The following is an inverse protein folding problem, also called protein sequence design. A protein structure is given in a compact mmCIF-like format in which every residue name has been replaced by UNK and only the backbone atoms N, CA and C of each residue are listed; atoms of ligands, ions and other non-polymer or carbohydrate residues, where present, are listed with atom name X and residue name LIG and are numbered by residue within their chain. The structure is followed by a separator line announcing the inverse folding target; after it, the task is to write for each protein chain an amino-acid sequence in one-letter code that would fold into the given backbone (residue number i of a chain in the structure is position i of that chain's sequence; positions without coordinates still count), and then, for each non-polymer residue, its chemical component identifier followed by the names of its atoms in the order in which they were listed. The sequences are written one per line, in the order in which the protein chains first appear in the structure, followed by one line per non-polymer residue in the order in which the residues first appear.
data_IF_326851163215
#
_entry.id   IF_326851163215
#
_cell.length_a   1.000
_cell.length_b   1.000
_cell.length_c   1.000
_cell.angle_alpha   90.00
_cell.angle_beta   90.00
_cell.angle_gamma   90.00
#
_symmetry.space_group_name_H-M   'P 1'
#
loop_
_entity.id
_entity.type
_entity.pdbx_description
1 polymer ?
#
# COMPACT_ATOMS: atom_id res chain seq x y z
N UNK A 1 18.16 -44.64 -5.03
CA UNK A 1 17.93 -44.02 -3.72
C UNK A 1 18.45 -42.74 -3.76
N UNK A 2 20.05 -42.39 -4.93
CA UNK A 2 20.30 -41.16 -4.33
C UNK A 2 19.76 -39.94 -5.55
N UNK A 3 19.44 -40.32 -6.54
CA UNK A 3 18.57 -39.51 -7.80
C UNK A 3 17.31 -39.18 -6.96
N UNK A 4 16.55 -40.05 -6.28
CA UNK A 4 15.47 -39.51 -5.62
C UNK A 4 15.39 -38.30 -4.17
N UNK A 5 16.78 -38.58 -3.58
CA UNK A 5 17.19 -37.86 -2.46
C UNK A 5 17.66 -36.42 -3.29
N UNK A 6 18.20 -36.51 -4.27
CA UNK A 6 18.84 -34.94 -5.57
C UNK A 6 17.79 -34.24 -5.42
N UNK A 7 16.98 -34.74 -6.19
CA UNK A 7 15.20 -33.84 -6.62
C UNK A 7 14.45 -33.67 -5.63
N UNK A 8 14.46 -33.95 -4.13
CA UNK A 8 13.85 -34.19 -3.71
C UNK A 8 14.23 -32.51 -2.67
N UNK A 9 15.64 -32.67 -1.93
CA UNK A 9 16.97 -31.84 -2.19
C UNK A 9 16.51 -30.19 -2.85
N UNK A 10 16.77 -30.16 -3.90
CA UNK A 10 16.06 -29.30 -5.25
C UNK A 10 14.60 -28.88 -4.78
N UNK A 11 14.22 -29.46 -4.83
CA UNK A 11 12.42 -29.13 -4.35
C UNK A 11 12.43 -27.93 -3.19
N UNK A 12 13.13 -28.56 -2.07
CA UNK A 12 12.60 -28.17 -0.97
C UNK A 12 13.48 -26.65 -0.77
N UNK A 13 14.53 -27.00 -1.59
CA UNK A 13 15.43 -25.28 -1.82
C UNK A 13 14.89 -24.68 -2.91
N UNK A 14 14.19 -24.82 -3.87
CA UNK A 14 13.41 -23.88 -4.87
C UNK A 14 12.52 -23.57 -4.04
N UNK A 15 11.48 -24.19 -3.18
CA UNK A 15 10.06 -24.04 -2.31
C UNK A 15 10.70 -22.95 -1.61
N UNK A 16 11.82 -23.08 -0.39
CA UNK A 16 11.89 -21.49 0.59
C UNK A 16 12.55 -20.69 0.11
N UNK A 17 13.32 -20.59 -1.07
CA UNK A 17 13.76 -19.82 -1.65
C UNK A 17 12.70 -18.58 -2.22
N UNK A 18 11.34 -19.34 -3.22
CA UNK A 18 10.21 -18.69 -3.41
C UNK A 18 10.01 -17.96 -2.12
N UNK A 19 9.62 -18.37 -1.19
CA UNK A 19 8.87 -18.60 -0.36
C UNK A 19 9.83 -17.02 0.62
N UNK A 20 10.95 -16.91 0.18
CA UNK A 20 11.96 -15.89 0.95
C UNK A 20 12.04 -14.50 0.14
N UNK A 21 11.72 -15.07 -1.13
CA UNK A 21 11.62 -14.08 -2.44
C UNK A 21 9.98 -13.58 -2.59
N UNK A 22 9.03 -14.06 -2.01
CA UNK A 22 7.69 -13.40 -1.79
C UNK A 22 7.59 -12.61 -0.53
N UNK A 23 8.03 -12.94 0.66
CA UNK A 23 8.62 -12.26 1.71
C UNK A 23 9.32 -11.03 1.67
N UNK A 24 10.23 -11.39 0.68
CA UNK A 24 10.93 -9.33 0.79
C UNK A 24 10.53 -9.16 -0.44
N UNK A 25 9.14 -9.27 -1.30
CA UNK A 25 8.80 -9.05 -2.49
C UNK A 25 7.75 -7.95 -1.22
N UNK A 26 7.28 -7.86 -0.52
CA UNK A 26 6.39 -7.19 0.14
C UNK A 26 6.73 -6.01 0.43
N UNK A 27 7.83 -5.43 0.99
CA UNK A 27 8.71 -4.74 0.91
C UNK A 27 8.70 -3.53 -0.14
N UNK A 28 9.14 -4.41 -1.12
CA UNK A 28 9.50 -3.39 -1.99
C UNK A 28 7.57 -2.96 -2.66
N UNK A 29 6.78 -3.75 -2.64
CA UNK A 29 5.44 -3.58 -2.43
C UNK A 29 4.80 -2.32 -2.10
N UNK A 30 5.20 -2.33 -0.50
CA UNK A 30 4.59 -1.60 0.05
C UNK A 30 5.16 0.04 -0.21
N UNK A 31 6.46 0.06 -0.40
CA UNK A 31 7.05 1.19 -0.43
C UNK A 31 6.20 2.03 -2.05
N UNK A 32 6.01 0.99 -2.96
CA UNK A 32 5.67 1.65 -4.60
C UNK A 32 4.51 2.09 -4.21
N UNK A 33 3.62 1.27 -3.55
CA UNK A 33 1.95 1.64 -3.51
C UNK A 33 1.74 2.97 -2.52
N UNK A 34 3.23 3.02 -1.44
CA UNK A 34 2.54 4.34 -0.85
C UNK A 34 3.34 5.89 -2.00
N UNK A 35 4.65 5.37 -3.27
CA UNK A 35 4.42 6.48 -4.05
C UNK A 35 3.26 6.36 -4.22
N UNK A 36 2.55 5.80 -5.30
CA UNK A 36 1.59 5.85 -5.72
C UNK A 36 0.15 6.50 -5.56
N UNK A 37 0.15 6.27 -3.70
CA UNK A 37 -0.86 6.78 -3.31
C UNK A 37 -0.41 8.57 -3.02
N UNK A 38 0.72 8.91 -2.84
CA UNK A 38 1.09 10.31 -2.69
C UNK A 38 0.82 10.84 -4.49
N UNK A 39 1.15 10.17 -5.03
CA UNK A 39 0.78 10.67 -6.81
C UNK A 39 -0.93 10.64 -6.90
N UNK A 40 -1.59 10.37 -6.06
CA UNK A 40 -3.35 10.24 -5.87
C UNK A 40 -3.78 11.37 -5.08
N UNK A 41 -2.89 11.40 -3.78
CA UNK A 41 -3.30 12.59 -2.96
C UNK A 41 -2.52 13.63 -3.77
N UNK A 42 -1.42 13.69 -4.61
CA UNK A 42 -1.48 15.39 -5.22
C UNK A 42 -2.20 15.68 -6.26
N UNK A 43 -2.99 14.60 -6.57
CA UNK A 43 -4.11 14.82 -8.37
C UNK A 43 -5.27 15.28 -7.59
N UNK A 44 -5.97 14.76 -6.16
CA UNK A 44 -6.77 14.88 -5.38
C UNK A 44 -6.79 16.55 -4.63
N UNK A 45 -5.52 17.36 -4.29
CA UNK A 45 -4.97 18.29 -3.69
C UNK A 45 -4.99 19.39 -4.97
N UNK A 46 -4.98 19.00 -6.11
CA UNK A 46 -4.81 19.77 -7.01
C UNK A 46 -6.60 20.19 -7.55
N UNK A 47 -7.23 18.77 -7.49
CA UNK A 47 -8.53 19.02 -7.65
C UNK A 47 -9.62 19.69 -7.05
N UNK A 48 -9.18 19.28 -5.38
CA UNK A 48 -10.44 20.00 -4.54
C UNK A 48 -9.90 21.62 -4.04
N UNK A 49 -8.52 21.92 -3.94
CA UNK A 49 -8.03 22.93 -3.52
C UNK A 49 -7.58 23.64 -4.33
N UNK A 50 -7.51 23.36 -5.62
CA UNK A 50 -6.77 24.26 -7.04
C UNK A 50 -7.73 24.50 -8.27
N UNK A 51 -8.37 23.22 -8.29
CA UNK A 51 -9.82 23.28 -9.23
C UNK A 51 -11.26 23.45 -8.62
N UNK A 52 -11.41 23.60 -7.04
CA UNK A 52 -12.75 23.63 -6.74
C UNK A 52 -13.81 22.23 -6.78
N UNK A 53 -13.04 21.26 -7.21
CA UNK A 53 -13.97 20.29 -7.99
C UNK A 53 -14.51 19.57 -6.77
N UNK A 54 -15.81 19.39 -7.46
CA UNK A 54 -16.92 18.33 -6.02
C UNK A 54 -16.23 17.73 -5.48
N UNK A 55 -15.35 16.49 -4.43
CA UNK A 55 -15.33 15.55 -4.21
C UNK A 55 -15.60 14.24 -5.21
N UNK A 56 -17.18 14.21 -5.38
CA UNK A 56 -17.56 12.57 -6.17
C UNK A 56 -16.55 12.82 -7.42
N UNK A 57 -16.10 13.86 -8.09
CA UNK A 57 -15.26 14.29 -9.30
C UNK A 57 -13.82 14.12 -9.11
N UNK A 58 -13.75 14.97 -8.09
CA UNK A 58 -12.11 15.18 -7.82
C UNK A 58 -11.11 13.27 -7.39
N UNK A 59 -12.61 12.12 -6.95
CA UNK A 59 -12.18 10.99 -6.79
C UNK A 59 -12.26 10.50 -8.04
N UNK A 60 -13.19 10.31 -8.68
CA UNK A 60 -13.15 9.83 -10.20
C UNK A 60 -12.03 10.74 -10.88
N UNK A 61 -11.99 11.83 -10.99
CA UNK A 61 -10.52 12.18 -11.57
C UNK A 61 -9.03 11.40 -11.16
N UNK A 62 -8.82 11.53 -9.95
CA UNK A 62 -8.10 10.38 -8.94
C UNK A 62 -8.06 9.62 -9.09
N UNK A 63 -8.87 8.19 -9.68
CA UNK A 63 -9.11 6.95 -10.23
C UNK A 63 -8.12 7.33 -11.82
N UNK A 64 -8.86 7.79 -12.42
CA UNK A 64 -9.12 8.16 -13.67
C UNK A 64 -7.26 8.08 -14.40
N UNK A 65 -6.56 9.57 -13.87
CA UNK A 65 -5.19 10.14 -13.56
C UNK A 65 -4.15 8.97 -12.98
N UNK A 66 -4.28 8.33 -11.65
CA UNK A 66 -3.54 7.87 -10.72
C UNK A 66 -3.24 6.39 -11.15
N UNK A 67 -2.06 5.92 -10.61
CA UNK A 67 -1.55 4.35 -10.95
C UNK A 67 -2.85 3.80 -10.33
N UNK A 68 -3.52 2.76 -11.45
CA UNK A 68 -4.31 1.89 -11.27
C UNK A 68 -4.39 0.71 -10.23
N UNK A 69 -2.82 0.39 -9.58
CA UNK A 69 -2.13 -0.29 -8.39
C UNK A 69 -2.99 0.23 -6.95
N UNK A 70 -3.18 1.22 -7.19
CA UNK A 70 -3.46 2.05 -5.63
C UNK A 70 -5.16 2.50 -6.22
N UNK A 71 -5.19 3.66 -7.44
CA UNK A 71 -6.10 4.58 -7.60
C UNK A 71 -7.45 4.07 -7.30
N UNK A 72 -7.48 2.94 -7.60
CA UNK A 72 -9.61 1.84 -7.08
C UNK A 72 -9.38 2.14 -5.83
N UNK A 73 -8.51 2.53 -4.91
CA UNK A 73 -9.58 2.88 -3.89
C UNK A 73 -10.23 4.32 -3.75
N UNK A 74 -9.91 4.74 -4.85
CA UNK A 74 -10.60 6.38 -4.08
C UNK A 74 -12.24 6.41 -5.16
N UNK A 75 -12.10 4.88 -6.35
CA UNK A 75 -13.25 4.60 -6.49
C UNK A 75 -13.95 4.20 -6.18
N UNK A 76 -13.63 2.85 -5.07
CA UNK A 76 -14.60 2.14 -4.11
C UNK A 76 -15.06 3.39 -2.91
N UNK A 77 -14.57 3.97 -2.92
CA UNK A 77 -14.97 4.96 -1.82
C UNK A 77 -16.07 6.28 -2.98
N UNK A 78 -15.30 6.50 -3.75
CA UNK A 78 -16.84 7.48 -4.43
C UNK A 78 -18.52 6.73 -4.49
N UNK A 79 -17.62 4.70 -4.96
CA UNK A 79 -18.73 3.87 -4.75
C UNK A 79 -19.88 3.86 -4.02
N UNK A 80 -19.14 4.23 -2.68
CA UNK A 80 -19.55 4.12 -1.34
C UNK A 80 -20.38 5.39 -0.99
N UNK A 81 -19.76 7.00 -1.09
CA UNK A 81 -20.33 7.60 -1.14
C UNK A 81 -21.66 8.08 -1.56
N UNK A 82 -21.64 6.94 -2.75
CA UNK A 82 -22.69 7.65 -3.82
C UNK A 82 -23.92 6.48 -3.68
N UNK A 83 -23.90 5.28 -2.81
CA UNK A 83 -24.59 4.62 -2.32
C UNK A 83 -25.34 4.76 -1.37
N UNK A 84 -24.80 5.22 -0.15
CA UNK A 84 -25.70 5.95 0.88
C UNK A 84 -25.22 7.48 1.01
N UNK A 85 -26.16 7.95 0.85
CA UNK A 85 -26.28 9.93 1.25
C UNK A 85 -26.20 9.93 2.69
N UNK A 86 -26.22 9.45 3.66
CA UNK A 86 -26.29 9.58 4.90
C UNK A 86 -24.81 9.25 5.66
N UNK A 87 -23.68 8.28 4.76
CA UNK A 87 -22.73 8.00 5.01
C UNK A 87 -21.75 9.63 5.22
N UNK A 88 -21.09 9.79 5.95
CA UNK A 88 -19.95 10.50 6.45
C UNK A 88 -18.55 9.96 5.31
N UNK A 89 -17.65 10.84 4.99
CA UNK A 89 -17.04 10.62 4.18
C UNK A 89 -15.74 9.27 5.42
N UNK A 90 -15.56 9.79 6.12
CA UNK A 90 -14.62 9.57 6.98
C UNK A 90 -15.05 7.48 6.53
N UNK A 91 -16.48 7.32 7.55
CA UNK A 91 -16.93 6.33 7.11
C UNK A 91 -16.37 5.54 5.71
N UNK A 92 -16.71 6.37 4.65
CA UNK A 92 -16.50 5.69 3.21
C UNK A 92 -14.82 5.14 2.86
N UNK A 93 -13.86 6.02 3.70
CA UNK A 93 -12.81 5.82 3.53
C UNK A 93 -12.32 4.59 5.18
N UNK A 94 -13.06 4.37 5.92
CA UNK A 94 -12.77 3.13 6.70
C UNK A 94 -13.07 1.78 6.28
N UNK A 95 -14.66 1.93 5.21
CA UNK A 95 -14.99 0.99 4.56
C UNK A 95 -14.02 0.31 3.69
N UNK A 96 -12.78 0.75 3.12
CA UNK A 96 -11.72 0.40 1.91
C UNK A 96 -10.34 -0.18 2.89
N UNK A 97 -10.41 -0.40 3.94
CA UNK A 97 -9.07 -0.32 5.02
C UNK A 97 -8.94 -1.44 5.06
N UNK A 98 -9.97 -2.77 4.32
CA UNK A 98 -9.18 -4.16 4.49
C UNK A 98 -9.00 -4.59 3.16
N UNK A 99 -8.87 -3.49 1.80
CA UNK A 99 -8.31 -3.13 0.62
C UNK A 99 -7.00 -2.67 0.78
N UNK A 100 -7.12 -2.50 1.23
CA UNK A 100 -5.31 -1.27 1.91
C UNK A 100 -4.74 -2.49 2.24
N UNK A 101 -5.06 -3.38 3.27
CA UNK A 101 -4.13 -4.12 4.01
C UNK A 101 -3.67 -5.46 3.06
N UNK A 102 -4.76 -5.76 1.91
CA UNK A 102 -4.32 -7.54 1.80
C UNK A 102 -3.98 -7.04 0.27
N UNK A 103 -4.55 -6.17 -0.46
CA UNK A 103 -4.10 -5.73 -1.79
C UNK A 103 -3.06 -4.71 -1.91
N UNK A 104 -2.87 -4.14 -1.09
CA UNK A 104 -1.61 -2.86 -1.14
C UNK A 104 0.06 -2.87 -0.17
N UNK A 105 -0.40 -4.28 0.50
CA UNK A 105 0.77 -4.63 1.51
C UNK A 105 0.93 -3.52 2.19
N UNK A 106 -0.14 -2.69 3.06
CA UNK A 106 -0.09 -1.23 3.67
C UNK A 106 -0.26 -2.33 5.20
N UNK A 107 0.65 -1.29 5.96
CA UNK A 107 1.03 -1.56 7.41
C UNK A 107 -0.11 -0.40 8.32
N UNK A 108 -0.57 -1.19 9.47
CA UNK A 108 -1.36 -0.13 10.16
C UNK A 108 -1.57 0.92 10.60
N UNK A 109 -0.22 1.95 10.32
CA UNK A 109 0.05 3.11 10.72
C UNK A 109 -0.06 3.88 8.99
N UNK A 110 0.26 3.25 7.46
CA UNK A 110 -0.10 3.41 6.93
C UNK A 110 -1.74 3.52 6.69
N UNK A 111 -2.40 2.74 6.97
CA UNK A 111 -3.94 2.56 7.39
C UNK A 111 -4.66 3.84 7.77
N UNK A 112 -4.02 4.22 9.03
CA UNK A 112 -4.09 5.47 10.20
C UNK A 112 -4.25 6.45 9.71
N UNK A 113 -3.01 6.75 8.82
CA UNK A 113 -2.36 8.04 7.83
C UNK A 113 -3.38 7.99 6.71
N UNK A 114 -3.98 7.17 5.87
CA UNK A 114 -4.87 7.39 4.80
C UNK A 114 -6.43 7.66 5.64
N UNK A 115 -6.94 7.15 6.54
CA UNK A 115 -7.73 7.50 7.48
C UNK A 115 -8.09 8.61 7.61
N UNK A 116 -6.75 9.31 8.27
CA UNK A 116 -6.41 10.80 8.04
C UNK A 116 -7.01 11.48 6.85
N UNK A 117 -6.87 11.01 6.40
CA UNK A 117 -6.83 12.29 5.00
C UNK A 117 -8.78 11.99 4.76
N UNK A 118 -9.26 10.96 4.86
CA UNK A 118 -10.70 10.93 5.21
C UNK A 118 -11.57 11.92 6.14
N UNK A 119 -10.87 12.01 7.50
CA UNK A 119 -11.15 12.91 7.94
C UNK A 119 -10.50 14.55 7.72
N UNK A 120 -10.06 14.95 7.22
CA UNK A 120 -9.76 16.29 6.30
C UNK A 120 -10.77 16.72 5.13
N UNK A 121 -10.76 15.71 4.87
CA UNK A 121 -11.78 15.74 3.06
C UNK A 121 -13.39 16.47 3.91
N UNK A 122 -13.57 15.27 5.00
CA UNK A 122 -15.01 15.31 5.58
C UNK A 122 -15.01 17.11 6.27
N UNK A 123 -14.31 17.81 6.87
CA UNK A 123 -14.68 18.75 7.85
C UNK A 123 -13.65 19.98 7.82
N UNK A 124 -13.28 20.38 6.42
CA UNK A 124 -12.43 21.67 6.27
C UNK A 124 -13.32 22.94 5.14
N UNK A 125 -13.14 24.10 5.91
CA UNK A 125 -13.19 25.17 4.73
C UNK A 125 -12.31 25.10 3.90
N UNK A 126 -12.01 25.59 2.71
CA UNK A 126 -10.94 25.92 1.13
C UNK A 126 -9.76 26.41 1.78
N UNK A 127 -9.22 27.16 2.98
CA UNK A 127 -8.27 27.24 3.45
C UNK A 127 -7.40 26.50 4.38
N UNK A 128 -7.93 26.02 4.87
CA UNK A 128 -7.96 24.81 6.34
C UNK A 128 -7.06 23.46 5.09
N UNK A 129 -8.31 23.39 4.21
CA UNK A 129 -7.69 22.53 3.09
C UNK A 129 -6.30 22.17 2.72
N UNK A 130 -5.79 23.35 1.96
CA UNK A 130 -4.32 23.52 1.29
C UNK A 130 -3.50 23.39 2.46
N UNK A 131 -3.34 23.68 3.71
CA UNK A 131 -2.52 23.35 4.81
C UNK A 131 -2.77 22.19 5.71
N UNK A 132 -3.87 21.53 5.26
CA UNK A 132 -4.27 20.00 5.68
C UNK A 132 -3.74 19.04 4.83
N UNK A 133 -3.83 19.20 3.47
CA UNK A 133 -3.09 18.76 2.54
C UNK A 133 -1.19 19.01 2.32
N UNK A 134 -0.82 19.82 2.52
CA UNK A 134 0.64 19.84 3.07
C UNK A 134 0.92 19.40 4.46
N UNK A 135 0.08 18.79 5.30
CA UNK A 135 0.77 18.00 6.39
C UNK A 135 0.52 16.96 5.71
N UNK A 136 -0.56 16.38 5.24
CA UNK A 136 -0.93 14.81 5.02
C UNK A 136 0.50 14.52 3.65
N UNK A 137 0.68 15.51 2.95
CA UNK A 137 1.88 15.22 1.85
C UNK A 137 3.39 15.00 3.10
N UNK A 138 3.49 15.71 3.44
CA UNK A 138 4.78 15.71 4.70
C UNK A 138 4.78 14.24 5.10
N UNK A 139 3.68 13.79 5.88
CA UNK A 139 3.24 12.34 6.71
C UNK A 139 3.31 11.20 5.84
N UNK A 140 3.31 11.45 4.30
CA UNK A 140 2.81 10.35 3.46
C UNK A 140 4.66 9.99 2.96
N UNK A 141 5.73 11.11 2.80
CA UNK A 141 6.91 11.43 2.64
C UNK A 141 7.55 10.65 3.68
N UNK A 142 7.59 10.94 4.56
CA UNK A 142 8.01 10.38 6.18
C UNK A 142 7.82 9.02 6.10
N UNK A 143 6.56 8.15 5.28
CA UNK A 143 5.63 6.96 5.14
C UNK A 143 6.64 6.18 4.52
N UNK A 144 7.30 6.65 3.52
CA UNK A 144 7.91 6.05 2.74
C UNK A 144 9.46 6.68 2.41
N UNK A 145 9.71 6.98 3.43
CA UNK A 145 11.41 7.49 4.17
C UNK A 145 11.45 5.71 4.60
N UNK A 146 10.21 5.74 5.51
CA UNK A 146 10.36 4.35 6.64
C UNK A 146 10.18 3.37 5.58
N UNK A 147 9.58 2.99 4.76
CA UNK A 147 9.43 2.00 4.02
C UNK A 147 10.41 1.74 3.04
N UNK A 148 11.10 2.66 2.74
CA UNK A 148 12.70 2.57 1.60
C UNK A 148 13.94 1.79 2.58
N UNK A 149 14.21 2.34 3.92
CA UNK A 149 14.70 2.06 4.35
C UNK A 149 14.42 0.33 5.12
N UNK A 150 13.12 0.09 5.55
CA UNK A 150 12.56 -1.33 5.72
C UNK A 150 12.98 -2.17 4.16
N UNK A 151 12.50 -1.52 3.29
CA UNK A 151 12.82 -2.66 2.31
C UNK A 151 13.98 -2.87 2.04
N UNK A 152 15.30 -1.65 2.16
CA UNK A 152 16.67 -1.79 1.82
C UNK A 152 17.00 -3.10 2.73
N UNK A 153 16.78 -3.31 4.68
CA UNK A 153 17.13 -4.03 5.47
C UNK A 153 16.80 -5.48 4.88
N UNK A 154 15.60 -5.36 4.88
CA UNK A 154 14.38 -6.58 5.22
C UNK A 154 14.45 -7.21 3.83
N UNK A 155 14.40 -6.58 2.74
CA UNK A 155 14.00 -7.41 1.18
C UNK A 155 15.18 -8.53 0.80
N UNK A 156 16.70 -7.99 1.14
CA UNK A 156 17.38 -9.22 1.48
C UNK A 156 17.87 -9.85 1.71
N UNK A 157 17.46 -9.81 3.26
CA UNK A 157 17.92 -10.61 4.29
C UNK A 157 16.79 -11.58 4.05
N UNK A 158 15.20 -11.22 4.06
CA UNK A 158 14.19 -12.25 3.67
C UNK A 158 14.21 -13.30 2.35
N UNK A 159 15.13 -12.72 1.62
CA UNK A 159 15.88 -13.93 -0.03
C UNK A 159 17.11 -13.92 0.41
N UNK A 160 17.63 -14.26 1.23
CA UNK A 160 18.95 -14.72 2.06
C UNK A 160 18.89 -15.73 2.54
N UNK A 161 17.74 -15.28 3.34
CA UNK A 161 17.12 -16.55 4.46
C UNK A 161 16.44 -17.76 4.35
N UNK A 162 15.64 -17.85 2.98
CA UNK A 162 14.59 -18.48 1.71
C UNK A 162 16.02 -19.59 1.70
N UNK A 163 17.06 -19.08 1.17
CA UNK A 163 18.05 -19.95 0.55
C UNK A 163 18.76 -21.03 1.91
N UNK A 164 19.05 -20.05 2.69
CA UNK A 164 19.65 -20.72 3.82
C UNK A 164 19.09 -21.84 4.26
N UNK A 165 17.52 -21.59 5.08
CA UNK A 165 16.68 -22.48 5.10
C UNK A 165 16.47 -23.95 4.56
N UNK A 166 16.44 -23.38 3.27
CA UNK A 166 16.53 -24.23 2.14
C UNK A 166 17.84 -25.21 2.46
N UNK A 167 18.99 -25.07 2.59
CA UNK A 167 20.00 -25.55 2.65
C UNK A 167 19.83 -26.75 4.08
N UNK A 168 19.56 -25.74 5.02
CA UNK A 168 19.32 -26.56 6.38
C UNK A 168 18.45 -27.56 6.51
N UNK A 169 17.83 -27.58 6.10
CA UNK A 169 16.42 -28.56 5.72
C UNK A 169 17.00 -29.71 5.22
N UNK A 170 17.82 -29.46 3.86
CA UNK A 170 18.49 -30.26 3.61
C UNK A 170 19.49 -31.27 4.00
N UNK A 171 20.18 -30.27 4.68
CA UNK A 171 21.67 -31.43 5.70
C UNK A 171 20.84 -32.36 6.62
N UNK A 172 19.25 -31.50 7.20
CA UNK A 172 19.19 -32.61 8.42
C UNK A 172 18.15 -33.68 7.83
N UNK A 173 18.00 -33.58 6.55
CA UNK A 173 17.13 -34.70 5.98
C UNK A 173 18.01 -35.56 5.08
N UNK A 174 19.46 -35.70 4.64
CA UNK A 174 19.70 -36.10 4.25
C UNK A 174 21.14 -37.25 4.76
#
# INVERSE_FOLDING_TARGET
MIYLKIIGSLLIVSSTSIMGYCYGKQFSNRLNNLIYLEQCIKILETEIVYGGTMLNEALTNVYNRGNKKVSFIFEEIKNHLLMDKEVDVYNSFLNVSDSLKTKLSFKNEDIDFFLSLGRVLGSSDRRDQEKNFNLILKQISFLEDNARLEKEKNEKMFKGLGILMGLAIVIILL
#
